data_IF_661353586415
#
_entry.id   IF_661353586415
#
_cell.length_a   1.000
_cell.length_b   1.000
_cell.length_c   1.000
_cell.angle_alpha   90.00
_cell.angle_beta   90.00
_cell.angle_gamma   90.00
#
_symmetry.space_group_name_H-M   'P 1'
#
loop_
_entity.id
_entity.type
_entity.pdbx_description
1 polymer ?
#
# COMPACT_ATOMS: atom_id res chain seq x y z
N UNK A 1 -4.63 6.60 -8.16
CA UNK A 1 -4.79 4.95 -8.02
C UNK A 1 -6.23 4.73 -7.65
N UNK A 2 -7.25 4.45 -8.21
CA UNK A 2 -8.30 4.12 -7.27
C UNK A 2 -8.83 2.75 -7.36
N UNK A 3 -8.68 2.84 -6.05
CA UNK A 3 -8.88 1.62 -5.10
C UNK A 3 -9.81 0.69 -5.22
N UNK A 4 -10.67 1.20 -5.16
CA UNK A 4 -11.91 0.40 -5.53
C UNK A 4 -12.23 -0.76 -5.96
N UNK A 5 -12.83 -1.63 -5.71
CA UNK A 5 -12.66 -2.82 -6.61
C UNK A 5 -11.84 -3.81 -6.97
N UNK A 6 -10.45 -3.27 -6.34
CA UNK A 6 -9.32 -3.93 -6.94
C UNK A 6 -8.85 -4.60 -6.09
N UNK A 7 -8.12 -5.94 -6.13
CA UNK A 7 -7.69 -7.20 -5.52
C UNK A 7 -6.53 -6.69 -5.11
N UNK A 8 -6.18 -6.44 -3.58
CA UNK A 8 -5.19 -6.09 -3.23
C UNK A 8 -3.78 -6.54 -3.27
N UNK A 9 -3.20 -7.96 -3.13
CA UNK A 9 -2.10 -8.54 -4.01
C UNK A 9 -2.01 -7.31 -5.19
N UNK A 10 -2.54 -7.81 -6.50
CA UNK A 10 -2.57 -7.03 -7.84
C UNK A 10 -2.41 -5.75 -7.56
N UNK A 11 -2.92 -4.99 -6.59
CA UNK A 11 -2.30 -3.45 -6.36
C UNK A 11 -1.77 -3.15 -5.96
N UNK A 12 -1.05 -3.57 -4.67
CA UNK A 12 0.34 -3.62 -4.38
C UNK A 12 1.48 -3.88 -5.24
N UNK A 13 0.86 -5.03 -5.83
CA UNK A 13 2.13 -5.14 -6.90
C UNK A 13 2.72 -3.75 -8.24
N UNK A 14 1.40 -3.17 -8.82
CA UNK A 14 1.26 -2.23 -9.45
C UNK A 14 2.21 -0.87 -8.52
N UNK A 15 1.55 -0.73 -7.27
CA UNK A 15 2.50 0.33 -6.80
C UNK A 15 3.95 0.10 -6.50
N UNK A 16 3.83 -1.20 -5.99
CA UNK A 16 5.54 -1.29 -5.78
C UNK A 16 6.22 -1.03 -7.21
N UNK A 17 6.17 -1.12 -7.96
CA UNK A 17 6.72 -1.21 -9.05
C UNK A 17 6.85 0.39 -9.82
N UNK A 18 5.48 0.95 -9.65
CA UNK A 18 5.87 2.26 -9.44
C UNK A 18 6.71 3.34 -8.54
N UNK A 19 6.45 2.78 -7.31
CA UNK A 19 7.70 3.32 -6.14
C UNK A 19 8.90 3.04 -6.72
N UNK A 20 9.43 1.97 -7.21
CA UNK A 20 10.35 1.51 -7.50
C UNK A 20 11.30 2.40 -8.82
N UNK A 21 10.33 2.86 -9.42
CA UNK A 21 10.94 3.40 -10.79
C UNK A 21 10.86 1.91 -11.90
N UNK A 22 10.85 0.46 -12.07
CA UNK A 22 10.87 -0.07 -12.60
C UNK A 22 10.12 0.13 -13.86
N UNK A 23 9.39 0.93 -14.00
CA UNK A 23 8.68 1.19 -15.34
C UNK A 23 9.30 2.20 -16.58
N UNK A 24 10.12 3.03 -15.69
CA UNK A 24 11.18 3.56 -16.27
C UNK A 24 12.37 2.99 -16.69
N UNK A 25 12.97 4.11 -18.01
CA UNK A 25 13.99 3.24 -18.55
C UNK A 25 14.94 3.83 -17.64
N UNK A 26 14.94 4.80 -17.05
CA UNK A 26 16.09 5.39 -15.96
C UNK A 26 16.15 4.30 -15.13
N UNK A 27 15.38 3.62 -14.40
CA UNK A 27 15.71 2.23 -12.93
C UNK A 27 17.03 2.51 -13.23
N UNK A 28 17.40 2.46 -11.75
CA UNK A 28 18.77 2.00 -11.32
C UNK A 28 18.62 1.48 -9.82
N UNK A 29 18.74 0.35 -9.33
CA UNK A 29 18.78 -0.52 -8.18
C UNK A 29 19.06 0.55 -7.26
N UNK A 30 20.00 0.89 -7.29
CA UNK A 30 20.90 1.60 -5.32
C UNK A 30 19.94 3.32 -5.79
N UNK A 31 19.09 3.58 -7.04
CA UNK A 31 18.60 5.02 -6.72
C UNK A 31 17.31 5.13 -6.69
N UNK A 32 16.38 6.27 -6.01
CA UNK A 32 14.87 6.08 -6.36
C UNK A 32 14.59 7.16 -7.40
N UNK A 33 14.38 6.28 -8.11
CA UNK A 33 13.92 6.75 -9.48
C UNK A 33 12.36 7.20 -9.62
N UNK A 34 11.83 6.40 -8.76
CA UNK A 34 10.22 6.16 -8.99
C UNK A 34 9.34 6.91 -8.60
N UNK A 35 7.85 7.45 -8.55
CA UNK A 35 7.09 8.60 -8.63
C UNK A 35 6.46 8.45 -7.36
N UNK A 36 5.51 9.62 -7.11
CA UNK A 36 4.83 9.94 -5.91
C UNK A 36 3.68 9.34 -6.59
N UNK A 37 2.77 8.63 -5.28
CA UNK A 37 1.66 7.86 -6.23
C UNK A 37 0.14 8.40 -4.77
N UNK A 38 -0.52 8.68 -5.32
CA UNK A 38 -1.68 8.56 -4.45
C UNK A 38 -2.74 7.83 -4.81
N UNK A 39 -3.61 7.36 -3.75
CA UNK A 39 -4.56 6.02 -3.59
C UNK A 39 -5.53 6.53 -2.65
N UNK A 40 -6.79 6.73 -3.69
CA UNK A 40 -7.57 6.85 -3.14
C UNK A 40 -8.59 5.27 -2.59
N UNK A 41 -10.12 5.62 -2.30
CA UNK A 41 -11.00 4.21 -1.44
C UNK A 41 -10.59 3.37 -1.28
N UNK A 42 -9.22 3.46 -0.46
CA UNK A 42 -8.27 2.19 0.09
C UNK A 42 -9.54 1.59 0.74
N UNK A 43 -10.24 2.05 1.62
CA UNK A 43 -11.33 1.10 2.16
C UNK A 43 -12.80 0.26 1.34
N UNK A 44 -12.24 0.32 0.51
CA UNK A 44 -13.29 -0.62 -0.93
C UNK A 44 -12.30 -1.14 -1.64
N UNK A 45 -10.82 -1.86 -1.16
CA UNK A 45 -10.61 -2.44 -2.06
C UNK A 45 -10.79 -3.97 -1.22
N UNK A 46 -10.13 -4.94 -2.31
CA UNK A 46 -10.97 -6.70 -2.15
C UNK A 46 -9.74 -7.83 -1.58
N UNK A 47 -10.14 -8.67 -0.85
CA UNK A 47 -9.26 -10.00 -1.26
C UNK A 47 -9.98 -10.79 -1.86
N UNK A 48 -9.06 -12.09 -2.35
CA UNK A 48 -9.73 -12.80 -3.22
C UNK A 48 -9.64 -14.55 -2.23
N UNK A 49 -10.90 -14.84 -2.30
CA UNK A 49 -11.29 -16.26 -1.67
C UNK A 49 -11.75 -15.83 -0.36
N UNK A 50 -11.79 -16.60 0.79
CA UNK A 50 -12.36 -15.80 2.27
C UNK A 50 -10.77 -15.73 2.92
N UNK A 51 -9.96 -14.74 2.35
CA UNK A 51 -8.73 -13.70 2.85
C UNK A 51 -9.44 -12.71 3.61
N UNK A 52 -10.38 -12.40 3.51
CA UNK A 52 -10.91 -11.19 4.32
C UNK A 52 -11.43 -11.42 5.26
N UNK A 53 -11.85 -13.15 5.94
CA UNK A 53 -12.16 -13.80 6.99
C UNK A 53 -11.16 -14.11 7.90
N UNK A 54 -9.92 -14.66 7.14
CA UNK A 54 -9.20 -15.75 7.35
C UNK A 54 -7.54 -15.01 7.51
N UNK A 55 -7.42 -14.46 6.52
CA UNK A 55 -5.83 -13.31 6.97
C UNK A 55 -5.92 -12.44 8.28
N UNK A 56 -4.34 -13.30 8.77
CA UNK A 56 -4.35 -12.69 9.90
C UNK A 56 -3.21 -11.55 9.89
N UNK A 57 -2.56 -10.59 10.29
CA UNK A 57 -1.99 -9.09 10.60
C UNK A 57 -1.66 -9.23 12.06
N UNK A 58 -0.32 -9.76 12.47
CA UNK A 58 0.50 -9.79 13.80
C UNK A 58 1.16 -8.50 13.59
N UNK A 59 0.86 -8.15 15.24
CA UNK A 59 1.71 -6.61 15.47
C UNK A 59 1.97 -7.32 16.89
N UNK A 60 3.14 -7.22 17.63
CA UNK A 60 4.18 -7.25 18.27
C UNK A 60 4.44 -6.14 19.25
N UNK A 61 4.09 -5.67 20.07
CA UNK A 61 4.36 -4.96 21.51
C UNK A 61 5.77 -4.38 22.03
N UNK A 62 6.77 -5.54 21.59
CA UNK A 62 8.13 -5.24 22.11
C UNK A 62 7.88 -5.42 23.78
N UNK A 63 6.80 -6.40 24.38
CA UNK A 63 6.48 -7.05 25.21
C UNK A 63 6.92 -8.11 25.49
N UNK A 64 6.95 -9.04 26.53
CA UNK A 64 6.93 -10.60 26.60
C UNK A 64 5.03 -11.05 26.64
N UNK A 65 5.15 -11.99 25.51
CA UNK A 65 3.15 -12.02 25.45
C UNK A 65 2.82 -10.76 24.92
N UNK A 66 3.44 -9.88 24.35
CA UNK A 66 3.09 -8.47 23.64
C UNK A 66 2.52 -9.12 21.92
N UNK A 67 2.17 -9.81 21.78
CA UNK A 67 1.64 -10.28 20.27
C UNK A 67 0.28 -10.28 20.16
N UNK A 68 -0.36 -9.16 19.48
CA UNK A 68 -1.78 -8.50 18.98
C UNK A 68 -1.91 -9.62 17.42
N UNK A 69 -3.01 -9.71 17.32
CA UNK A 69 -3.86 -10.72 16.04
C UNK A 69 -5.01 -10.05 15.82
N UNK A 70 -4.85 -9.55 14.31
CA UNK A 70 -6.37 -8.74 13.86
C UNK A 70 -6.20 -9.74 12.45
N UNK A 71 -7.51 -9.53 12.49
CA UNK A 71 -8.22 -10.06 10.92
C UNK A 71 -8.16 -9.46 10.05
N UNK A 72 -8.11 -9.66 8.72
CA UNK A 72 -8.16 -8.51 7.27
C UNK A 72 -9.14 -7.57 7.48
N UNK A 73 -10.62 -8.52 7.89
CA UNK A 73 -11.80 -7.32 7.47
C UNK A 73 -11.81 -6.32 8.90
N UNK A 74 -11.41 -7.01 9.98
CA UNK A 74 -11.63 -5.99 11.37
C UNK A 74 -10.30 -4.92 11.09
N UNK A 75 -9.01 -5.22 10.55
CA UNK A 75 -8.24 -4.02 9.89
C UNK A 75 -8.65 -3.26 9.02
N UNK A 76 -9.20 -3.56 8.02
CA UNK A 76 -10.05 -2.77 6.92
C UNK A 76 -11.12 -1.77 7.82
N UNK A 77 -11.59 -2.21 8.67
CA UNK A 77 -12.99 -1.66 9.37
C UNK A 77 -12.28 -0.79 10.35
N UNK A 78 -11.27 -0.90 10.74
CA UNK A 78 -10.56 0.11 11.79
C UNK A 78 -9.43 0.94 10.85
N UNK A 79 -8.91 0.40 10.03
CA UNK A 79 -7.43 1.33 9.74
C UNK A 79 -7.01 0.82 8.01
N UNK A 80 -7.82 1.33 7.55
CA UNK A 80 -8.31 0.80 6.02
C UNK A 80 -6.80 1.22 4.92
N UNK A 81 -6.48 2.43 5.19
CA UNK A 81 -5.05 2.89 4.73
C UNK A 81 -3.97 1.65 5.20
N UNK A 82 -3.96 0.84 6.28
CA UNK A 82 -2.82 0.12 6.58
C UNK A 82 -2.44 -1.36 5.95
N UNK A 83 -3.88 -1.71 5.11
CA UNK A 83 -3.97 -2.58 4.39
C UNK A 83 -3.13 -2.59 3.29
N UNK A 84 -2.96 -1.74 2.81
CA UNK A 84 -2.38 -1.57 1.04
C UNK A 84 -0.75 -0.94 2.12
N UNK A 85 -0.47 -0.39 2.84
CA UNK A 85 0.17 0.54 3.12
C UNK A 85 1.37 -1.11 3.53
N UNK A 86 1.03 -1.83 4.54
CA UNK A 86 1.61 -3.14 4.91
C UNK A 86 1.86 -4.30 3.06
N UNK A 87 0.62 -4.45 2.80
CA UNK A 87 1.09 -4.93 1.27
C UNK A 87 2.29 -4.42 0.38
N UNK A 88 2.24 -3.64 0.31
CA UNK A 88 3.38 -2.63 -0.70
C UNK A 88 4.64 -2.63 0.57
N UNK A 89 4.50 -2.46 1.37
CA UNK A 89 6.33 -2.20 2.60
C UNK A 89 6.58 -3.87 2.40
N UNK A 90 5.86 -4.61 1.90
CA UNK A 90 6.24 -5.97 1.87
C UNK A 90 6.89 -6.86 0.98
N UNK A 91 6.78 -6.17 -0.44
CA UNK A 91 6.86 -5.98 -1.83
C UNK A 91 8.45 -5.24 -2.07
N UNK A 92 8.55 -4.02 -1.08
CA UNK A 92 9.79 -3.17 -1.14
C UNK A 92 10.86 -3.70 -0.51
N UNK A 93 12.07 -3.11 -0.88
CA UNK A 93 13.34 -3.47 -0.16
C UNK A 93 13.18 -3.07 0.97
N UNK A 94 13.69 -4.06 2.02
CA UNK A 94 13.76 -3.44 3.57
C UNK A 94 15.32 -2.91 3.82
N UNK A 95 15.05 -1.54 3.57
CA UNK A 95 16.46 -0.77 3.76
C UNK A 95 15.92 0.50 4.01
N UNK A 96 16.56 1.42 4.04
CA UNK A 96 16.74 2.78 3.96
C UNK A 96 15.99 3.21 2.41
N UNK A 97 16.30 2.53 1.19
CA UNK A 97 15.81 2.94 0.36
C UNK A 97 14.63 2.52 0.24
N UNK A 98 14.08 1.65 0.36
CA UNK A 98 13.07 1.31 0.50
C UNK A 98 11.86 2.09 1.35
N UNK A 99 12.77 2.63 2.37
CA UNK A 99 12.05 3.31 3.39
C UNK A 99 11.19 4.74 2.78
N UNK A 100 12.32 5.06 1.89
CA UNK A 100 12.11 6.15 1.33
C UNK A 100 11.26 6.23 0.17
N UNK A 101 11.34 4.99 -0.80
CA UNK A 101 10.10 4.92 -1.92
C UNK A 101 8.67 4.69 -1.28
N UNK A 102 8.74 3.75 0.34
CA UNK A 102 7.21 3.83 0.78
C UNK A 102 6.67 5.15 1.27
N UNK A 103 7.91 6.12 1.57
CA UNK A 103 6.69 7.78 1.88
C UNK A 103 6.50 8.41 1.08
N UNK A 104 6.50 8.13 -0.49
CA UNK A 104 6.11 8.50 -1.41
C UNK A 104 4.57 7.81 -1.93
N UNK A 105 4.10 7.00 -0.89
CA UNK A 105 3.01 6.60 -0.94
C UNK A 105 2.05 7.16 -0.05
N UNK A 106 1.00 7.89 -0.71
CA UNK A 106 0.11 8.32 -0.32
C UNK A 106 -1.19 7.85 0.18
N UNK A 107 -2.03 6.99 0.56
CA UNK A 107 -2.91 6.31 0.87
C UNK A 107 -3.93 6.77 1.90
N UNK A 108 -5.64 7.13 0.72
CA UNK A 108 -6.59 8.22 1.60
C UNK A 108 -7.67 6.74 1.62
N UNK A 109 -8.61 6.88 2.82
CA UNK A 109 -9.92 6.05 2.57
C UNK A 109 -11.11 6.21 1.97
N UNK A 110 -11.28 7.74 1.68
CA UNK A 110 -11.98 7.84 0.78
C UNK A 110 -11.93 8.42 -0.58
N UNK A 111 -12.67 9.18 -1.36
CA UNK A 111 -12.21 9.60 -2.74
C UNK A 111 -11.44 10.48 -2.72
N UNK A 112 -11.65 11.63 -2.01
CA UNK A 112 -10.96 12.70 -1.87
C UNK A 112 -9.38 12.52 -1.66
N UNK A 113 -8.39 13.75 -1.59
CA UNK A 113 -6.89 14.04 -1.53
C UNK A 113 -6.56 15.21 -1.53
N UNK A 114 -5.78 15.80 -0.58
CA UNK A 114 -5.04 16.69 -0.53
C UNK A 114 -4.44 17.44 -1.55
N UNK A 115 -4.13 16.67 -2.81
CA UNK A 115 -3.48 17.09 -3.63
C UNK A 115 -3.68 17.02 -4.89
N UNK A 116 -4.82 18.20 -5.16
CA UNK A 116 -5.11 18.24 -5.90
C UNK A 116 -4.58 19.53 -6.84
N UNK A 117 -3.37 20.68 -6.35
CA UNK A 117 -2.85 21.47 -6.47
C UNK A 117 -1.32 20.87 -7.60
N UNK A 118 -0.77 19.48 -7.53
CA UNK A 118 -0.03 18.87 -7.89
C UNK A 118 -0.43 18.12 -8.80
N UNK A 119 -1.45 18.38 -9.06
CA UNK A 119 -2.29 18.08 -10.80
C UNK A 119 -2.34 16.39 -11.10
N UNK A 120 -2.21 15.59 -10.09
CA UNK A 120 -1.92 13.96 -9.96
C UNK A 120 -2.65 13.62 -11.34
N UNK A 121 -2.03 12.49 -11.83
CA UNK A 121 -2.55 12.00 -13.65
C UNK A 121 -3.40 10.41 -12.70
N UNK A 122 -4.65 10.44 -13.17
CA UNK A 122 -5.34 8.72 -13.13
C UNK A 122 -4.37 7.86 -13.87
N UNK A 123 -4.39 7.28 -13.09
CA UNK A 123 -3.70 5.58 -13.21
C UNK A 123 -4.69 4.37 -12.72
N UNK A 124 -4.70 3.70 -14.31
CA UNK A 124 -5.75 2.24 -14.24
C UNK A 124 -4.61 1.17 -14.21
N UNK A 125 -4.94 0.58 -13.81
CA UNK A 125 -4.32 -0.84 -13.67
C UNK A 125 -5.06 -1.96 -14.76
#
# INVERSE_FOLDING_TARGET
MNAEGKILGRLATELAKILRGKNKPTFTPHVDTGDFVVVVNAGKVTLTGKKMKNKMYYHHTNRPGGIRVTNAEKLLSQKPTEMIRLAVKGMLPKNSLGRQMLRKLKIYAGPKHPHESQQPVSLEM
#
